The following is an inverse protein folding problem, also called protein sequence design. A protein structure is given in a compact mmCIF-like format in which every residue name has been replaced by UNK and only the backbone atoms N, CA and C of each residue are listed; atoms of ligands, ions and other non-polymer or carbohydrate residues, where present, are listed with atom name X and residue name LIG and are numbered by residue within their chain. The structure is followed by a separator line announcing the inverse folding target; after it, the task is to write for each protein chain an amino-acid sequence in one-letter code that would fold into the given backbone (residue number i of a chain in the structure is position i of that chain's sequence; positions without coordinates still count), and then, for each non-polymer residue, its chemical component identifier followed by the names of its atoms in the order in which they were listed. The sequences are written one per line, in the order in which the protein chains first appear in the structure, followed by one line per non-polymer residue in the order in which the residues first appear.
data_IF_679616855033
#
_entry.id   IF_679616855033
#
_cell.length_a   1.000
_cell.length_b   1.000
_cell.length_c   1.000
_cell.angle_alpha   90.00
_cell.angle_beta   90.00
_cell.angle_gamma   90.00
#
_symmetry.space_group_name_H-M   'P 1'
#
loop_
_entity.id
_entity.type
_entity.pdbx_description
1 polymer ?
#
# COMPACT_ATOMS: atom_id res chain seq x y z
N UNK A 1 43.78 0.06 -32.60
CA UNK A 1 42.94 1.17 -33.16
C UNK A 1 41.64 0.44 -32.62
N UNK A 2 41.44 -0.14 -33.62
CA UNK A 2 39.75 -0.17 -32.77
C UNK A 2 39.27 -1.22 -31.87
N UNK A 3 39.83 -1.98 -31.03
CA UNK A 3 39.48 -2.56 -29.59
C UNK A 3 39.81 -1.20 -28.55
N UNK A 4 40.57 -0.21 -28.81
CA UNK A 4 40.59 0.97 -28.12
C UNK A 4 39.43 1.69 -28.05
N UNK A 5 38.93 2.34 -29.25
CA UNK A 5 37.60 2.83 -29.53
C UNK A 5 36.06 2.34 -29.35
N UNK A 6 36.55 0.93 -29.30
CA UNK A 6 35.40 -0.18 -28.41
C UNK A 6 34.94 -0.01 -26.89
N UNK A 7 36.32 0.25 -26.40
CA UNK A 7 36.28 0.41 -24.99
C UNK A 7 35.94 1.69 -24.50
N UNK A 8 36.14 2.62 -25.18
CA UNK A 8 35.66 4.16 -24.93
C UNK A 8 34.42 4.26 -25.01
N UNK A 9 33.58 3.64 -26.02
CA UNK A 9 32.11 3.93 -26.12
C UNK A 9 31.60 2.97 -25.09
N UNK A 10 32.06 1.68 -25.12
CA UNK A 10 31.60 0.70 -23.73
C UNK A 10 32.01 1.76 -22.51
N UNK A 11 32.65 2.05 -22.17
CA UNK A 11 32.81 3.37 -21.13
C UNK A 11 32.33 4.32 -20.91
N UNK A 12 31.87 5.31 -22.06
CA UNK A 12 30.93 5.77 -22.36
C UNK A 12 29.43 5.69 -22.02
N UNK A 13 29.20 4.72 -22.52
CA UNK A 13 27.82 4.11 -22.35
C UNK A 13 27.36 3.67 -21.33
N UNK A 14 28.56 2.91 -20.67
CA UNK A 14 27.71 2.67 -18.97
C UNK A 14 27.79 3.73 -18.43
N UNK A 15 28.98 4.94 -18.55
CA UNK A 15 29.06 6.42 -17.30
C UNK A 15 27.61 7.37 -17.84
N UNK A 16 27.28 7.08 -19.32
CA UNK A 16 25.65 7.49 -19.47
C UNK A 16 24.48 6.84 -18.67
N UNK A 17 24.32 5.60 -19.05
CA UNK A 17 23.13 5.11 -18.14
C UNK A 17 22.98 5.15 -16.81
N UNK A 18 24.57 5.13 -16.24
CA UNK A 18 24.83 5.51 -14.49
C UNK A 18 24.18 6.84 -14.56
N UNK A 19 24.43 7.99 -15.37
CA UNK A 19 24.27 9.34 -15.10
C UNK A 19 22.77 9.46 -15.13
N UNK A 20 22.08 9.05 -16.43
CA UNK A 20 20.61 8.25 -16.44
C UNK A 20 20.06 7.81 -15.25
N UNK A 21 19.75 6.34 -14.89
CA UNK A 21 20.22 6.08 -13.49
C UNK A 21 20.18 6.74 -12.69
N UNK A 22 21.04 7.51 -12.23
CA UNK A 22 21.03 8.56 -10.78
C UNK A 22 20.23 10.08 -11.04
N UNK A 23 19.87 10.65 -12.89
CA UNK A 23 18.87 11.42 -12.67
C UNK A 23 17.18 10.83 -12.18
N UNK A 24 17.23 9.31 -12.34
CA UNK A 24 15.90 9.06 -12.04
C UNK A 24 16.00 8.48 -10.55
N UNK A 25 16.77 8.61 -10.28
CA UNK A 25 16.58 8.04 -8.79
C UNK A 25 15.24 8.53 -7.87
N UNK A 26 15.58 9.91 -7.82
CA UNK A 26 13.95 10.30 -6.90
C UNK A 26 13.07 10.24 -7.59
N UNK A 27 13.02 9.65 -8.81
CA UNK A 27 11.76 9.11 -9.24
C UNK A 27 11.27 7.57 -8.87
N UNK A 28 12.40 6.25 -8.85
CA UNK A 28 12.28 5.22 -8.60
C UNK A 28 11.03 5.16 -7.80
N UNK A 29 10.61 5.39 -6.47
CA UNK A 29 9.14 4.88 -6.25
C UNK A 29 8.26 5.70 -7.40
N UNK A 30 8.06 6.64 -7.56
CA UNK A 30 6.84 6.66 -8.32
C UNK A 30 7.12 5.71 -9.65
N UNK A 31 7.82 5.89 -10.59
CA UNK A 31 8.12 4.70 -11.70
C UNK A 31 7.27 3.13 -11.31
N UNK A 32 7.94 2.83 -9.95
CA UNK A 32 7.64 1.62 -9.16
C UNK A 32 6.02 1.26 -9.08
N UNK A 33 5.61 2.74 -8.26
CA UNK A 33 4.32 2.70 -8.13
C UNK A 33 3.21 2.57 -9.60
N UNK A 34 3.72 3.51 -10.25
CA UNK A 34 3.26 3.70 -11.58
C UNK A 34 3.69 2.15 -12.62
N UNK A 35 4.57 1.65 -12.21
CA UNK A 35 4.15 0.21 -12.88
C UNK A 35 3.46 -0.82 -12.58
N UNK A 36 3.79 -0.85 -11.08
CA UNK A 36 2.47 -1.77 -10.10
C UNK A 36 1.22 -1.44 -10.57
N UNK A 37 0.95 0.51 -10.04
CA UNK A 37 -0.69 0.11 -11.08
C UNK A 37 -0.99 -0.16 -12.60
N UNK A 38 0.02 0.06 -13.26
CA UNK A 38 -0.10 -0.13 -14.78
C UNK A 38 -0.45 -1.59 -15.14
N UNK A 39 0.75 -1.98 -14.47
CA UNK A 39 0.41 -3.66 -14.51
C UNK A 39 -0.61 -4.54 -14.10
N UNK A 40 -0.55 -4.12 -12.91
CA UNK A 40 -2.24 -4.56 -12.24
C UNK A 40 -3.24 -4.32 -13.33
N UNK A 41 -3.85 -3.09 -13.43
CA UNK A 41 -5.06 -2.84 -13.70
C UNK A 41 -4.93 -2.77 -15.91
N UNK A 42 -3.90 -3.36 -16.28
CA UNK A 42 -4.16 -4.03 -17.80
C UNK A 42 -5.17 -4.30 -18.32
N UNK A 43 -5.68 -5.43 -17.75
CA UNK A 43 -6.86 -6.16 -17.98
C UNK A 43 -7.93 -4.92 -18.50
N UNK A 44 -7.92 -4.07 -17.29
CA UNK A 44 -9.44 -3.17 -17.51
C UNK A 44 -8.60 -2.04 -18.57
N UNK A 45 -7.33 -1.67 -18.43
CA UNK A 45 -7.49 -1.04 -19.64
C UNK A 45 -7.49 -1.66 -21.28
N UNK A 46 -7.37 -3.29 -20.95
CA UNK A 46 -7.81 -3.30 -22.62
C UNK A 46 -9.24 -3.74 -22.79
N UNK A 47 -9.75 -3.76 -21.84
CA UNK A 47 -11.33 -3.61 -21.93
C UNK A 47 -11.83 -2.12 -22.18
N UNK A 48 -11.36 -1.51 -21.50
CA UNK A 48 -12.05 -0.01 -21.72
C UNK A 48 -11.64 0.18 -23.24
N UNK A 49 -9.98 -0.02 -23.71
CA UNK A 49 -9.74 0.19 -24.80
C UNK A 49 -10.38 -0.36 -26.26
N UNK A 50 -11.12 -1.47 -25.97
CA UNK A 50 -11.78 -2.18 -26.74
C UNK A 50 -13.53 -1.56 -26.68
N UNK A 51 -13.69 -0.86 -25.78
CA UNK A 51 -14.72 -0.82 -25.36
C UNK A 51 -15.23 1.01 -26.44
N UNK A 52 -13.94 1.95 -26.15
CA UNK A 52 -13.81 2.96 -26.71
C UNK A 52 -13.11 2.71 -28.60
N UNK A 53 -13.47 1.73 -29.00
CA UNK A 53 -13.29 1.50 -30.41
C UNK A 53 -11.61 1.84 -30.45
N UNK A 54 -10.95 1.03 -29.64
CA UNK A 54 -9.25 0.90 -30.01
C UNK A 54 -8.71 2.18 -29.94
N UNK A 55 -9.24 2.76 -28.95
CA UNK A 55 -8.31 4.74 -29.06
C UNK A 55 -7.77 4.24 -27.59
N UNK A 56 -6.23 3.60 -27.23
CA UNK A 56 -5.62 3.45 -26.16
C UNK A 56 -5.66 4.63 -25.46
N UNK A 57 -5.24 6.09 -25.73
CA UNK A 57 -4.72 7.29 -25.57
C UNK A 57 -6.16 8.05 -24.35
N UNK A 58 -7.36 7.76 -24.92
CA UNK A 58 -8.24 8.12 -24.55
C UNK A 58 -8.93 7.02 -23.31
N UNK A 59 -8.66 5.84 -23.73
CA UNK A 59 -8.60 4.55 -22.47
C UNK A 59 -7.86 4.70 -21.52
N UNK A 60 -6.64 5.20 -21.60
CA UNK A 60 -5.26 5.70 -20.82
C UNK A 60 -5.81 6.89 -19.77
N UNK A 61 -6.48 7.82 -20.54
CA UNK A 61 -6.87 9.23 -19.76
C UNK A 61 -7.96 8.70 -18.77
N UNK A 62 -8.95 8.30 -19.18
CA UNK A 62 -10.21 7.70 -18.55
C UNK A 62 -9.60 6.94 -17.58
N UNK A 63 -9.00 5.88 -17.30
CA UNK A 63 -8.24 5.03 -16.28
C UNK A 63 -7.28 5.47 -15.63
N UNK A 64 -6.69 6.24 -16.03
CA UNK A 64 -6.21 7.39 -14.86
C UNK A 64 -6.50 8.48 -14.47
N UNK A 65 -7.51 8.89 -14.76
CA UNK A 65 -8.61 9.93 -14.12
C UNK A 65 -9.41 8.89 -12.91
N UNK A 66 -9.83 7.56 -13.57
CA UNK A 66 -10.70 6.94 -12.28
C UNK A 66 -9.40 6.53 -11.24
N UNK A 67 -8.30 6.61 -11.11
CA UNK A 67 -7.49 6.19 -10.35
C UNK A 67 -7.33 7.38 -9.40
N UNK A 68 -7.13 8.61 -10.13
CA UNK A 68 -6.62 9.66 -9.60
C UNK A 68 -8.23 10.44 -8.43
N UNK A 69 -9.40 10.05 -9.23
CA UNK A 69 -10.42 9.92 -8.30
C UNK A 69 -10.69 9.20 -6.91
N UNK A 70 -10.27 7.79 -7.79
CA UNK A 70 -10.24 6.47 -6.32
C UNK A 70 -9.33 6.99 -5.26
N UNK A 71 -8.25 7.84 -5.02
CA UNK A 71 -7.51 8.36 -4.63
C UNK A 71 -7.66 9.65 -3.87
N UNK A 72 -8.22 10.44 -4.81
CA UNK A 72 -8.00 12.12 -4.58
C UNK A 72 -9.28 12.40 -3.56
N UNK A 73 -10.55 11.52 -3.94
CA UNK A 73 -11.74 11.42 -3.48
C UNK A 73 -11.52 11.17 -2.11
N UNK A 74 -10.87 9.91 -1.47
CA UNK A 74 -10.89 9.79 -0.04
C UNK A 74 -10.19 10.73 0.41
N UNK A 75 -8.94 11.58 0.17
CA UNK A 75 -8.20 12.00 0.97
C UNK A 75 -8.58 13.26 1.01
N UNK A 76 -9.06 13.72 0.25
CA UNK A 76 -10.01 15.25 0.15
C UNK A 76 -10.99 15.32 1.17
N UNK A 77 -11.67 14.43 1.07
CA UNK A 77 -13.19 14.21 2.13
C UNK A 77 -12.48 13.97 3.60
N UNK A 78 -11.30 12.60 4.00
CA UNK A 78 -10.50 12.63 4.96
C UNK A 78 -9.96 14.38 5.43
N UNK A 79 -9.42 14.92 4.88
CA UNK A 79 -8.70 16.40 5.02
C UNK A 79 -9.29 17.31 5.66
N UNK A 80 -10.90 17.47 5.07
CA UNK A 80 -11.95 18.03 5.40
C UNK A 80 -12.09 17.82 6.63
N UNK A 81 -12.81 16.34 6.92
CA UNK A 81 -13.60 15.98 8.00
C UNK A 81 -12.19 16.00 9.33
N UNK A 82 -10.81 15.85 9.12
CA UNK A 82 -10.34 15.79 9.96
C UNK A 82 -9.93 17.12 10.32
N UNK A 83 -9.81 17.91 9.68
CA UNK A 83 -9.47 19.69 9.57
C UNK A 83 -11.17 20.15 10.48
N UNK A 84 -12.36 19.45 10.06
CA UNK A 84 -12.82 20.16 10.80
C UNK A 84 -13.26 19.49 12.71
N UNK A 85 -12.75 17.98 12.43
CA UNK A 85 -12.45 17.97 13.80
C UNK A 85 -12.08 18.20 14.31
N UNK A 86 -10.55 18.86 14.32
CA UNK A 86 -9.53 19.29 14.97
C UNK A 86 -9.83 20.63 15.38
N UNK A 87 -10.74 21.41 14.52
CA UNK A 87 -11.08 22.91 15.21
C UNK A 87 -12.18 22.85 16.13
N UNK A 88 -13.03 21.31 16.22
CA UNK A 88 -14.05 21.46 17.29
C UNK A 88 -13.10 20.65 18.59
N UNK A 89 -12.27 19.98 18.52
CA UNK A 89 -11.62 19.52 19.38
C UNK A 89 -10.06 20.62 19.97
N UNK A 90 -10.21 21.01 19.29
CA UNK A 90 -9.26 22.40 19.93
C UNK A 90 -10.20 23.91 20.33
N UNK A 91 -11.39 24.05 19.86
CA UNK A 91 -12.56 24.64 20.78
C UNK A 91 -12.91 24.10 21.91
N UNK A 92 -13.32 22.79 22.28
CA UNK A 92 -13.68 22.08 23.21
C UNK A 92 -12.51 22.17 24.36
N UNK A 93 -11.13 21.99 23.96
CA UNK A 93 -10.21 22.28 24.80
C UNK A 93 -9.93 23.79 25.14
N UNK A 94 -9.99 25.03 24.42
CA UNK A 94 -10.21 26.09 24.46
C UNK A 94 -11.62 26.27 26.01
N UNK A 95 -12.72 25.75 25.74
CA UNK A 95 -13.55 25.86 26.30
C UNK A 95 -13.78 25.12 27.74
N UNK A 96 -12.94 23.92 28.24
CA UNK A 96 -12.59 23.32 28.92
C UNK A 96 -11.65 23.94 29.86
N UNK A 97 -10.65 24.77 29.00
CA UNK A 97 -9.94 25.96 29.80
C UNK A 97 -10.14 26.96 30.64
N UNK A 98 -11.40 27.26 30.31
CA UNK A 98 -12.64 28.63 30.76
C UNK A 98 -13.67 28.13 31.74
N UNK A 99 -14.13 26.83 31.44
CA UNK A 99 -15.23 26.44 31.96
C UNK A 99 -14.98 25.74 33.36
N UNK A 100 -13.91 24.71 32.77
CA UNK A 100 -13.69 23.32 33.58
C UNK A 100 -14.61 22.36 32.95
N UNK A 101 -13.98 21.08 33.48
CA UNK A 101 -14.82 19.98 32.41
C UNK A 101 -16.10 19.72 32.61
N UNK A 102 -16.48 19.29 31.26
CA UNK A 102 -17.73 19.46 31.69
C UNK A 102 -18.85 18.27 32.44
N UNK A 103 -20.08 18.44 32.66
CA UNK A 103 -20.31 17.55 33.90
C UNK A 103 -19.88 16.00 33.57
N UNK A 104 -20.02 15.02 34.81
CA UNK A 104 -19.65 13.70 34.38
C UNK A 104 -20.92 12.94 33.11
N UNK A 105 -20.46 12.43 32.83
CA UNK A 105 -21.72 11.82 31.32
C UNK A 105 -22.69 10.78 32.14
N UNK A 106 -23.96 11.07 31.97
CA UNK A 106 -24.43 10.21 32.72
C UNK A 106 -24.57 8.90 32.74
N UNK A 107 -23.89 7.59 31.61
CA UNK A 107 -23.58 6.89 31.21
C UNK A 107 -22.32 6.53 31.88
N UNK A 108 -22.03 7.00 32.68
CA UNK A 108 -20.69 6.59 33.82
C UNK A 108 -21.33 6.30 35.11
N UNK A 109 -22.73 7.19 35.68
CA UNK A 109 -23.21 6.73 36.61
C UNK A 109 -24.15 5.23 36.54
N UNK A 110 -24.28 5.19 35.59
CA UNK A 110 -24.95 4.33 35.07
C UNK A 110 -24.17 2.63 34.87
N UNK A 111 -23.28 2.40 35.26
CA UNK A 111 -22.43 1.59 35.65
C UNK A 111 -22.60 0.79 36.62
N UNK A 112 -22.77 -0.69 36.55
CA UNK A 112 -22.53 -1.43 37.66
C UNK A 112 -21.58 -1.96 38.36
N UNK A 113 -21.13 -1.39 39.60
CA UNK A 113 -20.00 -1.80 41.19
C UNK A 113 -19.10 -0.56 40.38
N UNK A 114 -18.89 0.27 39.59
CA UNK A 114 -17.82 1.24 39.36
C UNK A 114 -18.28 2.95 39.15
N UNK A 115 -19.58 2.77 38.92
CA UNK A 115 -19.97 3.71 37.93
C UNK A 115 -19.78 5.26 39.50
N UNK A 116 -20.19 5.09 40.52
CA UNK A 116 -20.36 6.06 41.61
C UNK A 116 -19.01 6.25 41.66
N UNK A 117 -17.52 5.41 42.00
CA UNK A 117 -16.24 5.51 42.06
C UNK A 117 -15.36 6.29 40.80
N UNK A 118 -16.08 6.45 39.10
CA UNK A 118 -15.70 6.89 38.23
C UNK A 118 -16.72 8.35 38.03
N UNK A 119 -17.07 8.77 38.81
CA UNK A 119 -18.36 10.05 38.93
C UNK A 119 -17.18 11.01 39.91
N UNK A 120 -17.12 10.22 41.18
CA UNK A 120 -15.72 10.27 41.97
C UNK A 120 -14.59 11.22 41.53
N UNK A 121 -14.08 10.36 40.83
CA UNK A 121 -12.64 10.50 40.28
C UNK A 121 -12.91 11.63 39.25
N UNK A 122 -14.25 11.81 38.28
CA UNK A 122 -14.31 12.59 36.85
C UNK A 122 -14.78 13.90 38.48
N UNK A 123 -15.35 14.21 39.09
CA UNK A 123 -15.37 15.56 40.07
C UNK A 123 -14.15 15.77 40.54
N UNK A 124 -13.39 14.81 40.93
CA UNK A 124 -11.58 14.69 41.54
C UNK A 124 -11.02 15.55 40.50
N UNK A 125 -10.78 14.83 39.16
CA UNK A 125 -10.29 15.26 38.21
C UNK A 125 -10.62 17.20 37.71
N UNK A 126 -12.42 17.29 37.50
CA UNK A 126 -12.17 18.74 37.42
C UNK A 126 -11.80 19.85 38.48
N UNK A 127 -11.96 19.10 39.72
CA UNK A 127 -11.06 20.55 40.83
C UNK A 127 -9.22 20.70 40.65
N UNK A 128 -8.95 19.40 39.93
CA UNK A 128 -7.78 19.40 39.69
C UNK A 128 -7.10 19.78 38.10
N UNK A 129 -8.47 20.11 37.17
CA UNK A 129 -7.95 20.32 35.64
C UNK A 129 -7.46 21.18 35.44
N UNK A 130 -7.27 22.04 36.51
CA UNK A 130 -6.47 23.38 35.60
C UNK A 130 -5.04 22.88 35.51
N UNK A 131 -4.32 21.99 36.64
CA UNK A 131 -2.80 21.13 36.92
C UNK A 131 -2.88 20.30 35.74
N UNK A 132 -4.02 19.31 35.43
CA UNK A 132 -3.97 18.25 34.62
C UNK A 132 -3.62 19.05 33.03
N UNK A 133 -4.58 20.18 32.66
CA UNK A 133 -4.34 20.84 31.50
C UNK A 133 -3.32 21.20 31.33
N UNK A 134 -2.56 22.09 32.34
CA UNK A 134 -1.08 22.42 32.07
C UNK A 134 -0.04 20.94 31.97
N UNK A 135 -0.62 19.87 32.52
CA UNK A 135 0.38 19.07 32.31
C UNK A 135 0.30 18.08 30.57
N UNK A 136 -0.88 18.34 30.23
CA UNK A 136 -1.27 17.87 29.16
C UNK A 136 -0.79 19.07 27.38
N UNK A 137 -0.59 20.11 28.24
CA UNK A 137 -0.20 21.38 27.14
C UNK A 137 0.97 21.18 26.74
N UNK A 138 2.24 21.07 27.49
CA UNK A 138 3.28 20.75 26.33
C UNK A 138 3.31 19.07 25.41
N UNK A 139 2.08 17.76 25.67
CA UNK A 139 2.30 16.93 24.72
C UNK A 139 1.21 17.53 23.72
N UNK A 140 0.55 18.27 23.68
CA UNK A 140 -0.34 19.09 22.55
C UNK A 140 0.71 19.85 21.73
N UNK A 141 1.78 20.76 22.16
CA UNK A 141 2.95 20.85 21.66
C UNK A 141 3.62 20.41 20.80
N UNK A 142 4.10 19.26 20.87
CA UNK A 142 4.55 17.98 20.42
C UNK A 142 3.87 17.68 19.61
N UNK A 143 2.83 17.08 20.08
CA UNK A 143 1.82 16.61 18.87
C UNK A 143 1.64 17.26 17.58
N UNK A 144 1.62 19.10 17.80
CA UNK A 144 1.22 19.94 16.85
C UNK A 144 2.82 19.84 16.20
N UNK A 145 4.00 20.33 16.49
CA UNK A 145 4.90 20.26 16.20
C UNK A 145 5.51 18.48 15.54
N UNK A 146 4.99 17.59 15.74
CA UNK A 146 5.20 16.04 15.18
C UNK A 146 4.25 16.38 13.93
N UNK A 147 3.16 16.75 13.88
CA UNK A 147 2.20 17.05 12.95
C UNK A 147 2.49 17.70 12.07
N UNK A 148 3.18 18.70 11.90
CA UNK A 148 4.05 19.84 11.28
C UNK A 148 5.35 19.19 10.44
N UNK A 149 6.18 18.57 11.09
CA UNK A 149 7.35 18.65 11.00
C UNK A 149 7.12 16.48 10.00
N UNK A 150 5.67 16.03 10.06
CA UNK A 150 5.11 14.89 9.33
C UNK A 150 4.70 15.65 8.51
N UNK A 151 3.60 16.81 7.97
CA UNK A 151 3.18 17.00 7.05
C UNK A 151 3.94 17.26 5.56
N UNK A 152 5.47 17.86 5.95
CA UNK A 152 6.28 17.96 4.59
C UNK A 152 6.06 16.60 3.72
N UNK A 153 5.98 15.00 4.67
CA UNK A 153 6.53 14.05 4.58
C UNK A 153 5.13 13.52 3.61
N UNK A 154 3.96 14.06 4.56
CA UNK A 154 3.23 13.59 3.50
C UNK A 154 2.37 14.46 2.73
N UNK A 155 3.16 15.55 2.33
CA UNK A 155 2.70 16.23 1.05
C UNK A 155 3.83 15.72 0.02
N UNK A 156 5.17 15.38 0.46
CA UNK A 156 5.93 14.39 -0.62
C UNK A 156 5.50 13.00 -1.07
N UNK A 157 4.63 12.82 0.18
CA UNK A 157 3.84 11.06 -0.93
C UNK A 157 2.51 11.49 -1.30
N UNK A 158 2.15 13.14 -1.23
CA UNK A 158 0.66 13.21 -2.41
C UNK A 158 1.69 13.73 -3.66
N UNK A 159 2.74 14.00 -3.55
CA UNK A 159 3.31 14.54 -4.81
C UNK A 159 3.86 13.37 -5.60
N UNK A 160 4.55 12.21 -4.66
CA UNK A 160 4.69 11.17 -5.00
C UNK A 160 3.68 10.65 -6.08
N UNK A 161 2.30 10.48 -5.04
CA UNK A 161 1.49 9.70 -6.14
C UNK A 161 0.63 10.04 -7.15
N UNK A 162 0.72 11.69 -7.06
CA UNK A 162 0.29 12.39 -8.44
C UNK A 162 1.66 12.00 -9.21
N UNK A 163 2.50 11.97 -9.43
CA UNK A 163 3.59 11.51 -10.17
C UNK A 163 3.58 10.07 -10.51
N UNK A 164 3.26 9.35 -10.05
CA UNK A 164 2.86 7.78 -10.16
C UNK A 164 1.72 7.75 -11.23
N UNK A 165 0.67 8.89 -10.92
CA UNK A 165 -0.64 8.60 -11.26
C UNK A 165 -0.07 8.89 -13.18
N UNK A 166 0.65 10.57 -12.86
CA UNK A 166 0.95 10.61 -14.60
C UNK A 166 1.84 9.98 -15.21
N UNK A 167 3.05 8.97 -14.10
CA UNK A 167 3.76 8.03 -14.71
C UNK A 167 2.86 6.68 -15.62
N UNK A 168 1.80 6.45 -14.98
CA UNK A 168 0.42 5.35 -15.11
C UNK A 168 -0.08 5.61 -16.41
N UNK A 169 -0.11 6.75 -16.59
CA UNK A 169 -1.02 7.42 -18.17
C UNK A 169 0.17 6.74 -18.99
N UNK A 170 1.31 7.50 -19.05
CA UNK A 170 2.59 7.32 -20.39
C UNK A 170 2.45 5.40 -20.33
N UNK A 171 2.20 5.06 -18.92
CA UNK A 171 2.86 3.25 -19.28
C UNK A 171 1.00 2.55 -19.99
N UNK A 172 0.42 2.97 -20.03
CA UNK A 172 -0.86 2.91 -20.79
C UNK A 172 -0.94 2.95 -22.28
N UNK A 173 -0.48 3.73 -22.62
CA UNK A 173 -0.10 4.94 -23.59
C UNK A 173 0.92 4.27 -24.41
N UNK A 174 2.11 4.15 -23.75
CA UNK A 174 3.13 3.62 -24.51
C UNK A 174 3.86 2.46 -24.28
N UNK A 175 3.32 1.59 -22.85
CA UNK A 175 3.49 0.50 -22.50
C UNK A 175 3.56 -0.93 -23.49
N UNK A 176 3.19 -1.11 -24.69
CA UNK A 176 3.60 -1.63 -25.57
C UNK A 176 4.81 -2.09 -26.50
N UNK A 177 5.22 -0.31 -26.74
CA UNK A 177 6.00 0.01 -27.95
C UNK A 177 7.70 -0.36 -26.28
N UNK A 178 7.23 0.32 -24.75
CA UNK A 178 7.97 -0.04 -23.92
C UNK A 178 8.46 -1.43 -23.93
N UNK A 179 7.76 -2.75 -24.12
CA UNK A 179 7.58 -4.08 -24.02
C UNK A 179 8.63 -4.74 -25.46
N UNK A 180 8.51 -3.93 -26.35
CA UNK A 180 9.05 -4.20 -27.23
C UNK A 180 10.30 -3.80 -27.40
N UNK A 181 10.78 -2.79 -26.90
CA UNK A 181 12.04 -2.12 -26.47
C UNK A 181 12.62 -3.08 -25.81
N UNK A 182 12.28 -3.25 -24.23
CA UNK A 182 12.57 -4.41 -23.30
C UNK A 182 13.27 -5.96 -24.27
N UNK A 183 12.07 -6.09 -24.94
CA UNK A 183 12.30 -7.41 -25.64
C UNK A 183 13.85 -7.57 -26.16
N UNK A 184 13.07 -6.47 -27.71
CA UNK A 184 14.58 -6.83 -28.75
C UNK A 184 15.50 -6.11 -27.45
N UNK A 185 16.05 -5.49 -27.02
CA UNK A 185 17.27 -5.59 -25.60
C UNK A 185 17.63 -6.80 -25.14
N UNK A 186 16.78 -7.64 -25.05
CA UNK A 186 16.94 -9.33 -23.86
C UNK A 186 17.73 -10.04 -25.21
N UNK A 187 16.86 -10.01 -25.85
CA UNK A 187 16.86 -11.00 -27.56
C UNK A 187 18.50 -10.63 -27.95
N UNK A 188 19.06 -9.13 -27.83
CA UNK A 188 20.42 -9.08 -28.13
C UNK A 188 21.65 -9.74 -27.12
N UNK A 189 21.09 -9.93 -25.55
CA UNK A 189 21.60 -9.98 -24.31
C UNK A 189 21.58 -11.75 -24.29
N UNK A 190 20.16 -12.33 -24.75
CA UNK A 190 19.66 -13.68 -24.30
C UNK A 190 19.73 -15.04 -25.46
N UNK A 191 19.54 -13.64 -26.65
CA UNK A 191 19.30 -14.67 -27.47
C UNK A 191 17.94 -15.28 -27.95
N UNK A 192 17.40 -16.36 -28.46
CA UNK A 192 16.25 -16.55 -28.60
C UNK A 192 15.24 -17.65 -27.36
N UNK A 193 16.28 -17.22 -26.25
CA UNK A 193 15.51 -17.40 -24.74
C UNK A 193 15.07 -16.32 -24.38
N UNK A 194 14.94 -14.85 -24.78
CA UNK A 194 14.86 -13.86 -24.11
C UNK A 194 12.75 -13.91 -24.11
N UNK A 195 12.16 -13.96 -25.01
CA UNK A 195 10.77 -14.35 -24.48
C UNK A 195 10.39 -14.95 -23.52
N UNK A 196 10.95 -16.55 -23.59
CA UNK A 196 10.98 -17.25 -22.57
C UNK A 196 10.68 -16.70 -21.20
N UNK A 197 11.83 -15.75 -20.96
CA UNK A 197 12.52 -15.29 -19.53
C UNK A 197 11.70 -14.41 -19.36
N UNK A 198 11.36 -13.10 -20.22
CA UNK A 198 10.27 -11.79 -20.26
C UNK A 198 9.26 -12.07 -19.64
N UNK A 199 8.39 -13.59 -20.35
CA UNK A 199 6.91 -14.40 -19.96
C UNK A 199 7.13 -14.60 -18.65
N UNK A 200 8.37 -15.46 -18.17
CA UNK A 200 8.87 -15.63 -16.57
C UNK A 200 8.39 -14.67 -15.92
N UNK A 201 9.32 -13.55 -16.14
CA UNK A 201 9.34 -12.61 -14.65
C UNK A 201 8.04 -12.09 -14.74
N UNK A 202 7.38 -11.21 -16.18
CA UNK A 202 6.18 -10.92 -16.72
C UNK A 202 5.15 -11.56 -15.67
N UNK A 203 5.23 -12.85 -16.17
CA UNK A 203 3.92 -13.74 -15.00
C UNK A 203 4.11 -13.85 -13.39
N UNK A 204 5.26 -13.72 -12.82
CA UNK A 204 5.81 -13.73 -11.78
C UNK A 204 5.43 -12.42 -11.22
N UNK A 205 5.71 -11.12 -11.88
CA UNK A 205 5.44 -10.07 -11.50
C UNK A 205 3.64 -9.93 -11.20
N UNK A 206 3.29 -10.38 -12.32
CA UNK A 206 1.77 -10.43 -12.18
C UNK A 206 1.08 -10.96 -11.31
N UNK A 207 1.38 -12.44 -11.14
CA UNK A 207 1.29 -13.43 -9.87
C UNK A 207 1.03 -12.42 -8.46
N UNK A 208 2.37 -11.90 -8.39
CA UNK A 208 2.47 -11.02 -6.80
C UNK A 208 1.14 -10.02 -6.88
N UNK A 209 1.50 -9.53 -8.12
CA UNK A 209 0.48 -7.78 -8.31
C UNK A 209 -0.93 -8.04 -8.01
N UNK A 210 -1.52 -9.31 -9.02
CA UNK A 210 -2.61 -9.51 -8.86
C UNK A 210 -3.57 -10.00 -7.27
N UNK A 211 -2.14 -10.70 -6.99
CA UNK A 211 -2.29 -11.21 -5.02
C UNK A 211 -2.47 -9.92 -3.66
N UNK A 212 -1.52 -8.72 -4.36
CA UNK A 212 -1.74 -7.50 -3.30
C UNK A 212 -3.20 -6.69 -3.73
N UNK A 213 -3.16 -6.06 -4.85
CA UNK A 213 -4.48 -5.90 -5.42
C UNK A 213 -5.92 -6.47 -4.84
N UNK A 214 -5.53 -8.00 -5.27
CA UNK A 214 -7.17 -8.79 -4.83
C UNK A 214 -7.19 -9.11 -3.18
N UNK A 215 -6.16 -8.92 -2.54
CA UNK A 215 -6.62 -9.00 -1.08
C UNK A 215 -6.84 -7.40 -0.87
N UNK A 216 -6.12 -6.43 -1.59
CA UNK A 216 -6.94 -5.23 -1.22
C UNK A 216 -8.03 -4.93 -1.63
N UNK A 217 -8.59 -5.29 -2.57
CA UNK A 217 -9.92 -4.97 -2.76
C UNK A 217 -11.01 -5.92 -2.05
N UNK A 218 -10.59 -7.25 -1.76
CA UNK A 218 -11.30 -8.04 -1.13
C UNK A 218 -11.36 -7.22 0.25
N UNK A 219 -10.80 -7.04 1.43
CA UNK A 219 -10.46 -5.74 2.31
C UNK A 219 -11.25 -4.45 2.31
N UNK A 220 -11.19 -4.07 0.67
CA UNK A 220 -12.22 -2.71 0.61
C UNK A 220 -13.43 -2.79 0.57
N UNK A 221 -13.99 -4.37 0.11
CA UNK A 221 -14.99 -4.22 0.27
C UNK A 221 -15.86 -5.15 1.52
N UNK A 222 -15.15 -5.80 2.23
CA UNK A 222 -15.40 -6.16 3.72
C UNK A 222 -15.66 -5.19 4.49
N UNK A 223 -14.38 -4.02 4.27
CA UNK A 223 -14.60 -2.84 5.03
C UNK A 223 -15.99 -1.94 4.69
N UNK A 224 -16.31 -1.88 3.65
CA UNK A 224 -17.88 -1.22 3.20
C UNK A 224 -18.75 -2.00 3.81
N UNK A 225 -18.34 -2.84 3.46
CA UNK A 225 -19.63 -3.90 4.20
C UNK A 225 -20.22 -3.57 6.00
N UNK A 226 -18.93 -3.61 6.61
CA UNK A 226 -18.84 -3.48 7.98
C UNK A 226 -19.15 -2.37 7.82
N UNK A 227 -19.23 -1.06 7.58
CA UNK A 227 -19.03 0.32 7.76
C UNK A 227 -20.56 0.85 7.11
N UNK A 228 -21.21 -0.19 6.60
CA UNK A 228 -22.36 0.14 6.09
C UNK A 228 -23.58 -0.41 7.02
N UNK A 229 -23.25 -1.77 7.67
CA UNK A 229 -23.79 -2.16 8.66
C UNK A 229 -23.93 -1.98 9.65
N UNK A 230 -22.31 -0.89 10.01
CA UNK A 230 -22.63 0.04 11.62
C UNK A 230 -22.87 1.28 11.58
N UNK A 231 -23.74 1.70 10.45
CA UNK A 231 -24.47 3.24 9.96
C UNK A 231 -23.06 4.06 10.15
N UNK A 232 -22.03 3.89 10.10
CA UNK A 232 -20.93 4.71 9.77
C UNK A 232 -20.90 5.15 8.60
N UNK A 233 -21.06 6.84 8.34
CA UNK A 233 -21.66 8.03 7.50
C UNK A 233 -20.11 7.80 6.84
N UNK A 234 -20.45 8.09 5.16
CA UNK A 234 -19.19 7.93 4.33
C UNK A 234 -18.67 6.04 4.26
N UNK A 235 -19.62 5.12 4.58
CA UNK A 235 -19.10 4.04 4.60
C UNK A 235 -18.32 4.02 3.12
N UNK A 236 -18.52 3.93 1.59
CA UNK A 236 -17.99 3.86 0.51
C UNK A 236 -16.55 4.77 0.80
N UNK A 237 -16.28 5.86 1.30
CA UNK A 237 -15.37 6.62 1.22
C UNK A 237 -14.17 5.78 2.21
N UNK A 238 -14.45 5.33 3.65
CA UNK A 238 -13.96 4.37 4.36
C UNK A 238 -13.74 3.06 3.64
N UNK A 239 -14.32 2.51 3.08
CA UNK A 239 -13.97 1.29 2.42
C UNK A 239 -12.95 1.59 1.04
N UNK A 240 -12.92 2.71 -0.06
CA UNK A 240 -11.86 3.18 -0.74
C UNK A 240 -10.77 3.43 -0.30
N UNK A 241 -11.14 4.12 1.03
CA UNK A 241 -9.67 4.66 1.56
C UNK A 241 -8.86 3.51 2.68
N UNK A 242 -9.72 2.49 2.86
CA UNK A 242 -9.14 1.30 3.42
C UNK A 242 -8.31 0.44 2.08
N UNK A 243 -8.60 0.74 0.97
CA UNK A 243 -8.73 0.02 0.00
C UNK A 243 -6.94 0.72 -0.37
N UNK A 244 -6.82 1.82 -0.61
CA UNK A 244 -5.75 3.12 -0.70
C UNK A 244 -4.30 2.40 0.22
N UNK A 245 -5.01 3.07 1.20
CA UNK A 245 -4.09 2.51 2.96
C UNK A 245 -3.78 1.20 2.92
N UNK A 246 -4.56 0.36 2.56
CA UNK A 246 -4.14 -1.36 2.36
C UNK A 246 -2.58 -1.54 1.93
N UNK A 247 -2.27 -1.12 0.68
CA UNK A 247 -0.88 -0.77 0.84
C UNK A 247 0.12 -0.69 1.60
N UNK A 248 -0.30 0.05 2.75
CA UNK A 248 0.68 -0.33 3.62
C UNK A 248 0.27 -1.05 4.49
N UNK A 249 0.96 -2.32 5.70
CA UNK A 249 1.33 -3.23 6.37
C UNK A 249 -0.33 -2.76 7.43
N UNK A 250 0.02 -1.61 8.08
CA UNK A 250 -0.68 -1.08 9.11
C UNK A 250 -2.01 -0.34 8.66
N UNK A 251 -2.56 -0.51 7.27
CA UNK A 251 -3.52 0.43 6.30
C UNK A 251 -4.69 -0.26 7.36
N UNK A 252 -5.51 -1.35 7.24
CA UNK A 252 -6.83 -1.31 7.70
C UNK A 252 -6.97 -0.80 8.86
N UNK A 253 -6.31 -1.39 9.46
CA UNK A 253 -6.54 -0.71 11.20
C UNK A 253 -6.76 0.63 11.47
N UNK A 254 -5.91 1.28 10.59
CA UNK A 254 -5.98 2.70 10.37
C UNK A 254 -7.40 3.71 10.01
N UNK A 255 -8.70 3.05 10.04
CA UNK A 255 -9.14 3.54 9.24
C UNK A 255 -10.49 2.43 9.97
N UNK A 256 -10.62 1.19 10.03
CA UNK A 256 -12.07 0.36 11.36
C UNK A 256 -11.73 0.81 12.84
N UNK A 257 -10.43 0.99 13.22
CA UNK A 257 -9.92 1.43 14.77
C UNK A 257 -10.81 2.59 14.94
N UNK A 258 -10.40 4.14 14.43
CA UNK A 258 -10.94 5.57 14.63
C UNK A 258 -12.63 5.24 14.36
N UNK A 259 -12.89 4.49 13.69
CA UNK A 259 -14.64 4.73 13.05
C UNK A 259 -15.15 3.76 14.35
N UNK A 260 -14.76 2.92 14.97
CA UNK A 260 -15.38 2.11 15.60
C UNK A 260 -15.39 2.44 16.96
N UNK A 261 -14.34 3.47 17.02
CA UNK A 261 -13.90 4.81 18.28
C UNK A 261 -14.94 5.66 18.32
N UNK A 262 -15.28 6.24 17.64
CA UNK A 262 -16.18 7.43 16.94
C UNK A 262 -17.46 6.84 17.09
N UNK A 263 -18.49 5.31 17.06
CA UNK A 263 -19.06 4.62 17.11
C UNK A 263 -19.92 4.28 19.21
N UNK A 264 -18.28 4.63 19.70
CA UNK A 264 -18.26 4.31 21.00
C UNK A 264 -18.98 5.66 21.55
N UNK A 265 -18.00 6.92 20.83
CA UNK A 265 -18.39 7.85 21.45
C UNK A 265 -20.01 8.37 21.50
N UNK A 266 -20.32 7.57 19.96
CA UNK A 266 -21.93 8.30 19.70
C UNK A 266 -22.62 7.38 20.52
N UNK A 267 -22.60 6.95 21.91
CA UNK A 267 -22.90 5.89 22.51
C UNK A 267 -23.72 4.47 21.87
N UNK A 268 -23.39 4.35 20.58
CA UNK A 268 -23.98 3.27 19.92
C UNK A 268 -22.65 2.36 20.02
N UNK A 269 -22.59 1.82 21.62
CA UNK A 269 -21.96 0.56 21.54
C UNK A 269 -21.82 -0.68 21.36
N UNK A 270 -23.09 -1.44 20.98
CA UNK A 270 -23.14 -2.76 20.10
C UNK A 270 -22.61 -2.30 18.89
N UNK A 271 -23.22 -1.69 17.91
CA UNK A 271 -22.23 -1.16 16.96
C UNK A 271 -20.81 -0.95 16.56
N UNK A 272 -20.31 -0.45 17.64
CA UNK A 272 -19.24 -0.10 17.62
C UNK A 272 -18.45 -1.39 18.39
N UNK A 273 -18.81 -2.48 18.54
CA UNK A 273 -18.03 -3.73 19.17
C UNK A 273 -18.61 -4.65 18.27
N UNK A 274 -18.99 -4.53 17.38
CA UNK A 274 -19.82 -5.19 16.04
C UNK A 274 -18.53 -4.78 14.81
N UNK A 275 -18.32 -3.58 14.89
CA UNK A 275 -17.21 -3.17 13.78
C UNK A 275 -15.76 -2.92 14.42
N UNK A 276 -15.32 -3.06 16.18
CA UNK A 276 -14.22 -3.50 16.04
C UNK A 276 -13.86 -5.33 16.06
N UNK A 277 -14.84 -5.72 16.57
CA UNK A 277 -14.74 -7.49 16.12
C UNK A 277 -14.52 -7.61 14.59
N UNK A 278 -15.59 -7.08 13.88
CA UNK A 278 -15.49 -7.49 12.10
C UNK A 278 -14.58 -6.57 11.77
N UNK A 279 -13.42 -6.18 12.28
CA UNK A 279 -12.11 -4.82 11.41
C UNK A 279 -11.43 -6.13 12.30
N UNK A 280 -11.29 -6.40 13.32
CA UNK A 280 -10.05 -7.70 14.17
C UNK A 280 -10.43 -8.60 12.86
N UNK A 281 -11.48 -9.54 13.15
CA UNK A 281 -11.55 -11.31 12.53
C UNK A 281 -11.54 -10.92 10.89
N UNK A 282 -12.35 -10.11 10.62
CA UNK A 282 -12.86 -10.24 9.18
C UNK A 282 -12.15 -9.73 8.13
N UNK A 283 -11.87 -8.10 9.03
CA UNK A 283 -11.24 -7.34 7.30
C UNK A 283 -9.45 -7.90 7.78
N UNK A 284 -8.81 -7.65 8.86
CA UNK A 284 -7.39 -8.31 9.44
C UNK A 284 -7.59 -9.79 9.35
N UNK A 285 -8.52 -10.43 9.04
CA UNK A 285 -8.23 -11.80 9.49
C UNK A 285 -7.81 -12.41 7.39
N UNK A 286 -8.55 -11.38 6.68
CA UNK A 286 -8.70 -11.90 4.87
C UNK A 286 -7.08 -12.03 4.66
N UNK A 287 -6.33 -11.52 5.11
CA UNK A 287 -4.22 -11.69 5.72
C UNK A 287 -4.06 -12.75 5.74
N UNK A 288 -4.77 -13.57 7.04
CA UNK A 288 -4.60 -15.07 6.99
C UNK A 288 -4.96 -15.92 6.21
N UNK A 289 -6.10 -15.81 5.48
CA UNK A 289 -6.26 -16.63 4.75
C UNK A 289 -5.83 -16.55 3.50
N UNK A 290 -6.05 -15.34 3.01
CA UNK A 290 -5.70 -15.25 1.54
C UNK A 290 -4.41 -15.11 0.97
N UNK A 291 -3.36 -14.64 1.90
CA UNK A 291 -2.24 -14.76 1.54
C UNK A 291 -1.77 -16.50 1.59
N UNK A 292 -2.25 -17.42 2.27
CA UNK A 292 -1.37 -18.88 1.91
C UNK A 292 -2.41 -19.37 0.60
N UNK A 293 -3.34 -19.13 0.18
CA UNK A 293 -4.17 -19.30 -0.68
C UNK A 293 -3.89 -18.93 -2.29
N UNK A 294 -3.63 -17.58 -2.45
CA UNK A 294 -2.73 -16.81 -3.57
C UNK A 294 -1.27 -17.40 -3.39
N UNK A 295 -0.42 -17.65 -2.53
CA UNK A 295 0.64 -18.16 -2.59
C UNK A 295 0.87 -19.79 -3.14
N UNK A 296 -0.10 -20.43 -2.65
CA UNK A 296 -0.39 -21.80 -3.03
C UNK A 296 -0.89 -21.60 -4.60
N UNK A 297 -1.44 -21.03 -4.97
CA UNK A 297 -2.01 -20.85 -6.50
C UNK A 297 -0.68 -19.80 -7.01
N UNK A 298 0.10 -20.01 -6.96
CA UNK A 298 0.98 -19.00 -7.83
C UNK A 298 2.67 -19.62 -8.03
N UNK A 299 2.97 -21.01 -7.34
CA UNK A 299 3.68 -21.53 -7.46
C UNK A 299 5.14 -21.62 -6.30
N UNK A 300 5.93 -23.27 -6.17
CA UNK A 300 6.54 -23.45 -5.55
C UNK A 300 7.66 -22.70 -4.46
N UNK A 301 7.38 -21.40 -4.46
CA UNK A 301 8.16 -20.70 -3.41
C UNK A 301 7.92 -20.94 -2.28
N UNK A 302 9.24 -21.12 -1.61
CA UNK A 302 9.38 -21.44 0.08
C UNK A 302 9.06 -20.26 0.60
N UNK A 303 8.63 -20.44 1.41
CA UNK A 303 7.98 -19.60 2.42
C UNK A 303 9.33 -18.54 2.84
N UNK A 304 10.55 -19.45 3.13
CA UNK A 304 11.51 -18.78 3.64
C UNK A 304 11.76 -17.35 2.41
N UNK A 305 11.76 -17.79 1.21
CA UNK A 305 12.43 -16.81 0.78
C UNK A 305 11.07 -15.42 0.36
N UNK A 306 9.78 -15.57 0.58
CA UNK A 306 9.13 -14.57 0.77
C UNK A 306 9.23 -13.92 2.20
N UNK A 307 9.11 -14.27 3.38
CA UNK A 307 10.03 -13.59 4.16
C UNK A 307 11.07 -12.95 4.49
N UNK A 308 12.51 -13.13 3.56
CA UNK A 308 13.49 -12.91 3.34
C UNK A 308 13.30 -11.57 2.31
N UNK A 309 12.27 -11.78 1.47
CA UNK A 309 12.05 -10.98 0.61
C UNK A 309 11.07 -9.60 1.43
N UNK A 310 10.32 -10.20 1.66
CA UNK A 310 9.92 -9.12 2.37
C UNK A 310 10.83 -7.82 3.76
N UNK A 311 11.25 -9.25 4.29
CA UNK A 311 11.92 -8.12 5.78
C UNK A 311 13.65 -7.41 4.57
N UNK A 312 14.19 -8.02 3.78
CA UNK A 312 15.41 -7.63 3.22
C UNK A 312 14.81 -6.21 2.39
N UNK A 313 13.45 -6.60 1.76
CA UNK A 313 12.88 -5.53 0.85
C UNK A 313 13.06 -4.13 1.67
N UNK A 314 11.96 -4.63 2.90
CA UNK A 314 12.03 -3.14 3.77
C UNK A 314 13.36 -2.72 3.87
N UNK A 315 13.99 -3.55 4.75
CA UNK A 315 15.62 -3.08 4.99
C UNK A 315 16.34 -1.87 3.86
N UNK A 316 15.86 -2.74 2.91
CA UNK A 316 16.80 -1.93 1.83
C UNK A 316 16.18 -0.88 0.86
N UNK A 317 14.72 -1.13 0.57
CA UNK A 317 14.12 0.18 -0.32
C UNK A 317 12.45 0.81 0.43
N UNK A 318 12.60 0.54 1.74
CA UNK A 318 11.28 1.03 2.60
C UNK A 318 10.58 0.52 2.20
N UNK A 319 9.47 1.18 2.16
CA UNK A 319 8.25 0.72 2.07
C UNK A 319 7.67 0.03 0.57
N UNK A 320 8.64 0.69 -0.57
CA UNK A 320 8.51 -0.15 -1.90
C UNK A 320 8.99 -1.48 -1.58
N UNK A 321 10.01 -2.02 -0.94
CA UNK A 321 10.49 -2.97 -0.62
C UNK A 321 9.98 -4.09 -0.22
N UNK A 322 8.48 -3.87 0.39
CA UNK A 322 7.50 -4.75 0.97
C UNK A 322 6.50 -5.68 -0.66
N UNK A 323 6.83 -4.80 -1.29
CA UNK A 323 6.78 -5.61 -2.74
C UNK A 323 7.60 -5.86 -3.48
N UNK A 324 8.96 -5.32 -3.38
CA UNK A 324 9.68 -5.44 -4.65
C UNK A 324 10.74 -6.55 -4.51
N UNK A 325 10.87 -6.51 -2.18
CA UNK A 325 11.85 -7.81 -2.19
C UNK A 325 11.09 -8.80 -2.17
N UNK A 326 9.75 -9.42 -1.89
CA UNK A 326 9.22 -10.66 -2.69
C UNK A 326 9.12 -10.99 -4.13
N UNK A 327 8.60 -10.23 -5.08
CA UNK A 327 9.04 -9.71 -6.62
C UNK A 327 10.43 -10.08 -6.31
N UNK A 328 11.20 -9.30 -6.61
CA UNK A 328 12.96 -9.92 -6.48
C UNK A 328 12.92 -10.83 -6.79
N UNK A 329 13.03 -11.77 -5.23
CA UNK A 329 13.50 -12.51 -5.02
C UNK A 329 12.63 -14.12 -5.72
N UNK A 330 11.38 -13.90 -5.68
CA UNK A 330 10.58 -14.80 -6.61
C UNK A 330 11.04 -14.40 -7.84
N UNK A 331 11.26 -13.62 -8.45
CA UNK A 331 11.79 -13.53 -10.64
C UNK A 331 12.78 -14.01 -10.28
N UNK A 332 13.55 -14.05 -9.10
CA UNK A 332 15.29 -14.79 -9.01
C UNK A 332 15.01 -16.45 -8.83
N UNK A 333 14.32 -16.65 -7.95
CA UNK A 333 14.58 -17.96 -7.71
C UNK A 333 12.99 -18.69 -9.02
N UNK A 334 12.50 -18.49 -9.81
CA UNK A 334 12.15 -19.04 -10.91
C UNK A 334 13.23 -18.93 -11.82
N UNK A 335 13.93 -17.69 -12.06
CA UNK A 335 15.21 -17.59 -13.53
C UNK A 335 15.81 -19.00 -13.03
N UNK A 336 16.29 -19.28 -11.91
CA UNK A 336 17.57 -19.51 -11.30
C UNK A 336 16.85 -21.38 -10.97
N UNK A 337 15.64 -21.45 -10.86
CA UNK A 337 14.72 -22.96 -11.00
C UNK A 337 14.51 -23.33 -12.54
N UNK A 338 14.70 -22.36 -13.15
CA UNK A 338 14.48 -22.34 -14.60
C UNK A 338 16.17 -23.30 -15.20
N UNK A 339 16.71 -22.21 -15.21
CA UNK A 339 18.19 -22.49 -15.20
C UNK A 339 19.15 -23.89 -15.24
N UNK A 340 18.55 -24.15 -14.12
CA UNK A 340 18.61 -25.64 -13.39
C UNK A 340 18.02 -26.99 -14.05
N UNK A 341 16.90 -26.46 -14.77
CA UNK A 341 16.27 -27.76 -15.24
C UNK A 341 16.54 -27.27 -16.67
N UNK A 342 17.14 -26.74 -17.55
CA UNK A 342 17.63 -26.41 -18.61
C UNK A 342 18.93 -26.99 -18.64
N UNK A 343 19.60 -27.29 -17.53
CA UNK A 343 20.71 -28.07 -18.46
C UNK A 343 20.79 -29.05 -18.14
N UNK A 344 21.55 -29.12 -19.28
CA UNK A 344 21.83 -30.92 -19.80
C UNK A 344 21.70 -31.78 -18.79
N UNK A 345 21.53 -32.95 -18.01
CA UNK A 345 21.50 -33.56 -17.13
C UNK A 345 23.19 -34.26 -17.99
N UNK A 346 24.13 -34.15 -16.97
CA UNK A 346 25.58 -34.57 -17.47
C UNK A 346 25.48 -36.13 -16.78
N UNK A 347 25.44 -37.41 -18.32
CA UNK A 347 24.80 -38.65 -18.15
C UNK A 347 25.48 -38.94 -17.26
N UNK A 348 25.66 -39.51 -16.08
CA UNK A 348 26.50 -40.12 -15.13
C UNK A 348 26.71 -41.36 -16.37
N UNK A 349 28.00 -41.99 -16.45
CA UNK A 349 28.69 -42.49 -17.17
C UNK A 349 28.15 -44.23 -16.41
N UNK A 350 27.63 -45.28 -17.42
CA UNK A 350 27.29 -46.38 -17.13
C UNK A 350 27.99 -47.02 -15.62
N UNK A 351 27.55 -47.44 -14.53
CA UNK A 351 28.33 -48.35 -13.64
C UNK A 351 29.03 -49.26 -13.89
N UNK A 352 30.25 -49.51 -13.95
CA UNK A 352 30.97 -50.47 -14.21
C UNK A 352 30.06 -51.93 -13.99
N UNK A 353 30.16 -53.62 -14.79
CA UNK A 353 29.74 -53.97 -14.31
C UNK A 353 30.27 -54.97 -13.25
N UNK A 354 29.72 -55.52 -12.29
CA UNK A 354 30.48 -56.25 -11.17
C UNK A 354 30.79 -57.61 -12.05
N UNK A 355 32.10 -57.73 -11.75
CA UNK A 355 32.55 -58.95 -12.04
C UNK A 355 32.24 -59.77 -10.76
#
# INVERSE_FOLDING_TARGET
MIEHDRLLVQILMIGLLGACLWVLAPFWSALFWAAVLAFASWPLMRGLTRLLGDRPATAAGLLTLGWMLLVAVPLVWLGFNLADHLRQALALFKDMQVAGLPPAPEWMAGLPLVGPSLVEAWETLDQQGSALLASIKPYLGEVGNWLLARSARIGGGVLELALSLVLVFFFYRDGPRLAEYALSLLERLLGNRAEHYLELVAGTVQRVVNGVIGTAAAQAALAFIGFMIAGVPGALVLGLLTFVLRLSPRGPPLVWIPASAWLFWQGSYGMGLFLAVWGLVVISGVDNVLKPYLISRGGNLPLVVVLLGVFGGILAFGFMGLFLGPTLLAVAYSLIGDWIAHQPRIQRPPAPPHS
#
